data_IF_851670601912
#
_entry.id   IF_851670601912
#
_cell.length_a   1.000
_cell.length_b   1.000
_cell.length_c   1.000
_cell.angle_alpha   90.00
_cell.angle_beta   90.00
_cell.angle_gamma   90.00
#
_symmetry.space_group_name_H-M   'P 1'
#
loop_
_entity.id
_entity.type
_entity.pdbx_description
1 polymer ?
#
# COMPACT_ATOMS: atom_id res chain seq x y z
N UNK A 1 -11.91 -13.53 25.88
CA UNK A 1 -10.70 -14.32 26.00
C UNK A 1 -9.54 -13.03 25.84
N UNK A 2 -8.96 -12.74 26.83
CA UNK A 2 -7.91 -11.55 26.55
C UNK A 2 -6.79 -11.88 26.44
N UNK A 3 -5.74 -12.05 25.33
CA UNK A 3 -4.17 -12.71 25.17
C UNK A 3 -2.90 -11.66 25.10
N UNK A 4 -1.92 -11.58 25.83
CA UNK A 4 -1.40 -10.49 25.83
C UNK A 4 0.11 -11.36 25.46
N UNK A 5 0.66 -10.94 24.84
CA UNK A 5 2.18 -11.65 23.89
C UNK A 5 2.75 -10.90 23.56
N UNK A 6 4.19 -11.25 23.70
CA UNK A 6 5.58 -10.25 23.25
C UNK A 6 5.91 -10.66 21.93
N UNK A 7 5.62 -9.31 21.26
CA UNK A 7 6.77 -9.29 19.62
C UNK A 7 7.81 -9.95 19.80
N UNK A 8 8.89 -9.92 18.85
CA UNK A 8 9.93 -9.93 18.41
C UNK A 8 10.92 -8.89 18.59
N UNK A 9 10.22 -7.68 19.25
CA UNK A 9 11.00 -6.25 19.56
C UNK A 9 10.13 -6.49 20.81
N UNK A 10 11.32 -6.47 22.14
CA UNK A 10 10.93 -6.07 23.62
C UNK A 10 10.16 -5.22 24.23
N UNK A 11 9.88 -4.34 23.28
CA UNK A 11 8.56 -2.58 23.62
C UNK A 11 7.83 -2.84 22.71
N UNK A 12 7.10 -3.77 21.99
CA UNK A 12 5.57 -4.18 21.55
C UNK A 12 4.92 -4.95 21.70
N UNK A 13 3.62 -4.79 22.28
CA UNK A 13 2.78 -5.93 22.87
C UNK A 13 1.47 -6.22 21.83
N UNK A 14 0.81 -7.18 21.54
CA UNK A 14 -0.22 -7.14 21.04
C UNK A 14 -1.40 -6.99 22.28
N UNK A 15 -2.09 -6.88 22.10
CA UNK A 15 -3.61 -7.00 22.85
C UNK A 15 -4.72 -7.28 22.03
N UNK A 16 -5.56 -8.28 22.36
CA UNK A 16 -6.52 -8.61 21.89
C UNK A 16 -7.43 -7.62 22.82
N UNK A 17 -8.87 -7.08 22.73
CA UNK A 17 -9.73 -6.48 23.36
C UNK A 17 -11.32 -7.08 23.22
N UNK A 18 -12.47 -6.99 23.75
CA UNK A 18 -13.13 -7.51 23.77
C UNK A 18 -14.64 -7.00 22.47
N UNK A 19 -14.35 -5.83 22.33
CA UNK A 19 -15.12 -4.67 21.67
C UNK A 19 -14.51 -3.90 21.08
N UNK A 20 -15.23 -3.45 19.88
CA UNK A 20 -14.44 -2.05 19.10
C UNK A 20 -14.79 -0.84 19.69
N UNK A 21 -15.55 -0.29 20.58
CA UNK A 21 -15.83 -0.04 21.47
C UNK A 21 -14.62 0.79 22.56
N UNK A 22 -14.27 -0.07 23.22
CA UNK A 22 -13.15 -0.56 23.89
C UNK A 22 -11.42 0.07 23.22
N UNK A 23 -11.57 -0.78 22.23
CA UNK A 23 -10.18 -0.39 21.05
C UNK A 23 -10.45 1.31 20.64
N UNK A 24 -11.45 2.03 20.11
CA UNK A 24 -11.82 3.39 19.80
C UNK A 24 -10.95 4.01 21.25
N UNK A 25 -11.73 3.65 22.40
CA UNK A 25 -11.65 4.33 23.53
C UNK A 25 -9.62 4.41 23.82
N UNK A 26 -9.12 3.32 23.82
CA UNK A 26 -7.85 3.12 24.12
C UNK A 26 -6.65 4.07 22.89
N UNK A 27 -7.09 3.80 21.65
CA UNK A 27 -6.18 4.40 20.59
C UNK A 27 -6.10 5.70 20.58
N UNK A 28 -7.04 6.62 21.70
CA UNK A 28 -6.51 7.93 22.11
C UNK A 28 -6.19 8.63 23.12
N UNK A 29 -5.47 7.15 23.72
CA UNK A 29 -4.82 7.56 25.33
C UNK A 29 -3.55 7.26 25.34
N UNK A 30 -2.76 7.95 26.35
CA UNK A 30 -1.69 8.21 26.49
C UNK A 30 -1.41 6.86 27.91
N UNK A 31 -0.53 5.92 27.87
CA UNK A 31 -0.51 5.11 28.96
C UNK A 31 0.97 5.57 29.49
N UNK A 32 1.24 5.23 30.96
CA UNK A 32 2.82 5.06 31.54
C UNK A 32 2.85 3.50 32.22
N UNK A 33 3.68 2.98 31.58
CA UNK A 33 4.03 1.97 31.98
C UNK A 33 5.83 1.32 32.45
N UNK A 34 5.90 1.09 33.83
CA UNK A 34 7.08 1.66 34.39
C UNK A 34 7.82 2.85 34.32
N UNK A 35 7.15 4.23 34.19
CA UNK A 35 7.72 5.10 34.21
C UNK A 35 7.90 5.54 32.75
N UNK A 36 7.76 4.83 31.60
CA UNK A 36 7.71 5.06 30.12
C UNK A 36 6.41 5.46 29.81
N UNK A 37 6.26 6.41 28.82
CA UNK A 37 5.08 6.20 28.28
C UNK A 37 4.97 5.75 27.21
N UNK A 38 3.66 5.37 26.74
CA UNK A 38 3.65 4.58 25.43
C UNK A 38 2.22 4.82 25.01
N UNK A 39 1.87 4.23 23.79
CA UNK A 39 0.66 4.75 23.04
C UNK A 39 -0.01 3.56 22.84
N UNK A 40 -1.24 3.46 22.33
CA UNK A 40 -1.91 2.04 21.38
C UNK A 40 -2.24 2.37 19.91
N UNK A 41 -1.42 1.59 19.80
CA UNK A 41 -1.44 1.51 18.52
C UNK A 41 -2.94 0.75 17.67
N UNK A 42 -3.56 0.56 16.84
CA UNK A 42 -4.66 -0.19 16.25
C UNK A 42 -3.85 -1.90 15.76
N UNK A 43 -3.47 -2.55 16.09
CA UNK A 43 -3.16 -3.59 16.23
C UNK A 43 -4.28 -4.27 14.48
N UNK A 44 -3.40 -4.55 13.40
CA UNK A 44 -4.08 -5.31 12.38
C UNK A 44 -4.87 -4.46 11.37
N UNK A 45 -4.16 -2.80 11.52
CA UNK A 45 -4.22 -1.98 10.12
C UNK A 45 -3.33 -1.14 10.12
N UNK A 46 -2.30 -1.63 9.15
CA UNK A 46 -0.77 -1.71 9.12
C UNK A 46 -0.89 -0.02 7.55
N UNK A 47 -0.43 0.72 7.45
CA UNK A 47 -0.28 1.39 6.41
C UNK A 47 0.69 1.41 5.76
N UNK A 48 0.57 0.56 4.43
CA UNK A 48 1.64 0.58 3.31
C UNK A 48 2.02 1.63 2.00
N UNK A 49 3.26 1.91 1.84
CA UNK A 49 3.50 2.80 0.61
C UNK A 49 3.76 2.01 -0.41
N UNK A 50 2.66 1.32 -1.29
CA UNK A 50 2.75 0.93 -2.38
C UNK A 50 3.26 1.77 -3.56
N UNK A 51 4.33 0.72 -4.52
CA UNK A 51 4.30 1.37 -6.15
C UNK A 51 3.94 0.45 -7.26
N UNK A 52 3.10 0.95 -8.24
CA UNK A 52 2.47 0.36 -9.14
C UNK A 52 2.96 0.99 -10.10
N UNK A 53 3.93 -0.46 -11.03
CA UNK A 53 4.47 -0.50 -12.17
C UNK A 53 3.59 -1.26 -13.73
N UNK A 54 4.15 -1.05 -14.76
CA UNK A 54 3.71 -1.08 -16.14
C UNK A 54 2.08 -0.31 -16.09
N UNK A 55 1.89 0.09 -15.05
CA UNK A 55 0.38 1.21 -15.62
C UNK A 55 0.93 1.59 -17.05
N UNK A 56 -0.34 1.91 -18.00
CA UNK A 56 -0.08 2.78 -18.95
C UNK A 56 -0.56 3.95 -18.57
N UNK A 57 0.15 4.93 -19.10
CA UNK A 57 0.44 6.40 -19.29
C UNK A 57 -0.66 7.07 -19.09
N UNK A 58 -1.31 6.71 -20.36
CA UNK A 58 -2.87 7.09 -20.35
C UNK A 58 -3.86 6.68 -18.88
N UNK A 59 -3.64 5.64 -18.40
CA UNK A 59 -4.49 5.55 -17.15
C UNK A 59 -4.15 6.34 -16.23
N UNK A 60 -5.25 7.46 -15.80
CA UNK A 60 -5.38 7.75 -14.37
C UNK A 60 -4.95 7.82 -12.87
N UNK A 61 -5.58 8.69 -11.97
CA UNK A 61 -5.52 8.05 -10.73
C UNK A 61 -6.61 7.56 -10.13
N UNK A 62 -7.79 8.08 -11.12
CA UNK A 62 -9.17 7.50 -10.41
C UNK A 62 -9.48 6.36 -11.23
N UNK A 63 -9.13 5.95 -12.42
CA UNK A 63 -9.17 4.39 -12.85
C UNK A 63 -9.12 3.58 -12.03
N UNK A 64 -7.68 3.91 -11.71
CA UNK A 64 -6.57 3.39 -10.53
C UNK A 64 -7.32 3.02 -9.27
N UNK A 65 -7.75 4.16 -8.80
CA UNK A 65 -8.38 4.55 -7.48
C UNK A 65 -9.95 3.17 -7.52
N UNK A 66 -10.26 3.25 -8.40
CA UNK A 66 -11.52 2.56 -9.08
C UNK A 66 -11.17 0.93 -8.86
N UNK A 67 -10.43 0.98 -9.52
CA UNK A 67 -9.62 -0.76 -9.56
C UNK A 67 -8.64 -0.71 -8.60
N UNK A 68 -8.14 -0.19 -7.51
CA UNK A 68 -7.79 -1.10 -6.34
C UNK A 68 -9.14 -0.87 -5.43
N UNK A 69 -10.25 0.25 -5.48
CA UNK A 69 -11.25 -0.19 -4.61
C UNK A 69 -12.06 -1.49 -5.11
N UNK A 70 -12.17 -1.98 -5.53
CA UNK A 70 -12.98 -3.11 -5.86
C UNK A 70 -11.82 -4.44 -4.94
N UNK A 71 -10.99 -4.25 -4.64
CA UNK A 71 -10.21 -5.36 -3.85
C UNK A 71 -10.67 -4.98 -1.97
N UNK A 72 -11.51 -6.54 -1.62
CA UNK A 72 -11.98 -5.92 -0.66
C UNK A 72 -11.53 -5.65 0.94
N UNK A 73 -10.02 -6.47 1.15
CA UNK A 73 -9.04 -6.48 2.31
C UNK A 73 -7.87 -4.88 1.93
N UNK A 74 -8.38 -4.12 1.24
CA UNK A 74 -7.48 -2.91 0.88
C UNK A 74 -8.09 -1.98 0.79
N UNK A 75 -7.84 -0.93 1.83
CA UNK A 75 -8.38 0.69 1.38
C UNK A 75 -7.01 1.65 1.11
N UNK A 76 -7.32 1.97 -0.10
CA UNK A 76 -6.51 3.18 -0.72
C UNK A 76 -6.96 4.62 0.13
N UNK A 77 -5.64 5.42 0.92
CA UNK A 77 -5.93 6.73 1.08
C UNK A 77 -5.39 7.85 0.28
N UNK A 78 -4.36 7.59 -0.33
CA UNK A 78 -3.88 8.37 -1.29
C UNK A 78 -3.54 7.29 -2.83
N UNK A 79 -3.47 8.39 -3.85
CA UNK A 79 -2.36 7.80 -4.97
C UNK A 79 -2.01 9.23 -5.76
N UNK A 80 -0.67 9.14 -5.63
CA UNK A 80 0.30 10.42 -6.26
C UNK A 80 0.90 9.32 -7.97
N UNK A 81 1.20 10.12 -8.56
CA UNK A 81 1.82 10.24 -9.90
C UNK A 81 3.21 10.56 -9.84
N UNK A 82 4.18 9.83 -10.35
CA UNK A 82 5.48 10.73 -10.55
C UNK A 82 5.45 11.01 -11.72
N UNK A 83 5.26 12.46 -11.58
CA UNK A 83 5.01 13.03 -12.80
C UNK A 83 6.76 13.79 -13.20
N UNK A 84 7.50 14.30 -13.99
CA UNK A 84 8.48 14.50 -14.67
C UNK A 84 8.54 14.96 -15.74
N UNK A 85 8.94 16.55 -15.78
CA UNK A 85 8.75 17.12 -17.22
C UNK A 85 10.11 17.15 -17.48
N UNK A 86 10.89 17.02 -18.50
CA UNK A 86 12.12 17.20 -19.00
C UNK A 86 12.16 18.04 -20.34
N UNK A 87 13.12 19.07 -20.19
CA UNK A 87 12.96 19.88 -21.46
C UNK A 87 13.89 19.41 -22.45
N UNK A 88 13.56 18.64 -23.43
CA UNK A 88 14.41 18.11 -24.47
C UNK A 88 15.26 19.29 -25.28
N UNK A 89 15.06 19.90 -25.48
CA UNK A 89 15.19 20.92 -26.08
C UNK A 89 14.90 22.42 -26.03
N UNK A 90 15.24 23.35 -25.49
CA UNK A 90 14.59 25.01 -25.18
C UNK A 90 14.24 25.71 -26.06
N UNK A 91 15.24 25.80 -27.05
CA UNK A 91 15.54 26.43 -28.24
C UNK A 91 13.73 26.15 -28.89
N UNK A 92 13.29 25.20 -28.79
CA UNK A 92 11.62 24.78 -29.73
C UNK A 92 11.27 24.42 -28.51
N UNK A 93 11.04 24.68 -27.44
CA UNK A 93 10.36 24.57 -26.31
C UNK A 93 9.30 23.02 -26.25
N UNK A 94 10.16 21.93 -26.65
CA UNK A 94 10.46 20.36 -27.08
C UNK A 94 10.02 19.80 -25.50
N UNK A 95 8.51 20.27 -24.83
CA UNK A 95 9.00 19.15 -23.50
C UNK A 95 7.96 17.70 -24.18
N UNK A 96 8.82 16.41 -22.86
CA UNK A 96 8.83 15.54 -22.64
C UNK A 96 7.94 15.86 -21.32
N UNK A 97 6.79 14.67 -21.34
CA UNK A 97 6.51 14.53 -19.89
C UNK A 97 6.43 13.09 -19.50
N UNK A 98 7.74 12.82 -18.78
CA UNK A 98 7.40 11.47 -18.23
C UNK A 98 6.27 11.06 -17.20
N UNK A 99 5.86 9.94 -17.52
CA UNK A 99 4.82 9.61 -16.00
C UNK A 99 5.27 8.11 -16.05
N UNK A 100 5.74 8.17 -14.45
CA UNK A 100 6.60 7.01 -13.37
C UNK A 100 5.42 6.11 -13.00
N UNK A 101 6.15 5.12 -12.08
CA UNK A 101 5.34 4.35 -10.76
C UNK A 101 4.37 5.23 -10.19
N UNK A 102 2.79 4.92 -9.88
CA UNK A 102 2.01 5.44 -9.15
C UNK A 102 2.54 5.20 -7.73
N UNK A 103 2.68 6.05 -6.68
CA UNK A 103 2.87 5.81 -5.20
C UNK A 103 1.03 5.53 -5.20
N UNK A 104 1.41 4.69 -4.17
CA UNK A 104 -0.25 4.15 -3.21
C UNK A 104 -0.19 4.14 -1.83
N UNK A 105 -0.86 4.72 -1.03
CA UNK A 105 -1.28 4.70 0.55
C UNK A 105 -1.92 3.71 0.73
N UNK A 106 -1.80 2.61 0.94
CA UNK A 106 -3.05 1.31 1.31
C UNK A 106 -2.92 0.86 2.81
N UNK A 107 -4.01 0.74 3.39
CA UNK A 107 -4.27 0.24 5.14
C UNK A 107 -5.19 -0.98 4.65
N UNK A 108 -4.19 -1.84 5.71
CA UNK A 108 -4.64 -3.53 5.46
C UNK A 108 -4.37 -4.19 6.59
N UNK A 109 -4.64 -5.37 7.44
CA UNK A 109 -4.25 -6.06 8.32
C UNK A 109 -2.81 -6.37 7.93
N UNK A 110 -2.49 -7.41 6.53
CA UNK A 110 -1.68 -8.19 6.36
C UNK A 110 -1.19 -7.37 4.89
N UNK A 111 -0.14 -7.96 4.70
CA UNK A 111 1.16 -7.46 3.79
C UNK A 111 0.33 -8.06 2.78
N UNK A 112 -0.04 -9.50 2.48
CA UNK A 112 0.03 -10.38 1.86
C UNK A 112 -1.41 -9.73 1.07
N UNK A 113 -2.42 -9.34 1.57
CA UNK A 113 -3.49 -8.77 1.50
C UNK A 113 -3.64 -7.51 -0.18
N UNK A 114 -3.00 -6.94 -0.15
CA UNK A 114 -2.46 -6.08 -1.32
C UNK A 114 -2.10 -6.90 -2.40
N UNK A 115 -2.54 -6.97 -3.37
CA UNK A 115 -1.88 -8.11 -4.85
C UNK A 115 -1.06 -7.84 -5.01
N UNK A 116 -0.42 -8.85 -5.63
CA UNK A 116 1.08 -8.50 -6.21
C UNK A 116 0.63 -7.80 -7.80
N UNK A 117 -0.42 -8.62 -8.53
CA UNK A 117 -0.75 -8.29 -10.13
C UNK A 117 -2.43 -7.49 -9.73
N UNK A 118 -2.66 -6.43 -10.24
CA UNK A 118 -3.88 -5.48 -10.34
C UNK A 118 -4.43 -5.75 -11.86
N UNK A 119 -5.44 -6.28 -11.98
CA UNK A 119 -6.26 -6.19 -13.36
C UNK A 119 -6.73 -4.58 -13.40
N UNK A 120 -6.50 -3.78 -14.46
CA UNK A 120 -7.08 -2.58 -14.87
C UNK A 120 -7.84 -2.73 -15.63
N UNK A 121 -8.96 -2.56 -16.06
CA UNK A 121 -9.67 -2.23 -17.85
C UNK A 121 -8.94 -0.58 -18.27
N UNK A 122 -8.39 -1.08 -19.67
CA UNK A 122 -8.04 -0.12 -19.98
C UNK A 122 -9.50 1.15 -20.97
N UNK A 123 -9.47 2.37 -20.43
CA UNK A 123 -10.52 2.79 -21.27
C UNK A 123 -10.70 3.32 -22.61
N UNK A 124 -9.36 3.12 -22.91
CA UNK A 124 -9.10 3.47 -24.73
C UNK A 124 -9.82 2.11 -25.44
N UNK A 125 -9.00 0.80 -25.15
CA UNK A 125 -8.76 -0.14 -25.49
C UNK A 125 -10.00 -1.01 -25.31
N UNK A 126 -10.54 -0.96 -23.76
CA UNK A 126 -11.61 -1.82 -23.49
C UNK A 126 -11.02 -3.02 -22.97
N UNK A 127 -10.12 -3.71 -23.06
CA UNK A 127 -9.36 -5.21 -22.79
C UNK A 127 -8.28 -4.96 -21.04
N UNK A 128 -8.37 -5.70 -20.10
CA UNK A 128 -7.56 -5.77 -19.03
C UNK A 128 -6.69 -5.83 -19.25
N UNK A 129 -5.63 -5.05 -18.62
CA UNK A 129 -3.83 -4.68 -18.54
C UNK A 129 -3.64 -5.27 -17.27
N UNK A 130 -2.12 -6.10 -16.78
CA UNK A 130 -1.49 -6.23 -15.58
C UNK A 130 -0.94 -5.31 -15.51
N UNK A 131 -0.92 -4.54 -13.85
CA UNK A 131 0.09 -3.71 -13.74
C UNK A 131 0.47 -4.33 -11.87
N UNK A 132 1.94 -4.21 -11.93
CA UNK A 132 2.69 -5.06 -10.88
C UNK A 132 2.70 -4.05 -9.57
N UNK A 133 2.13 -4.31 -8.57
CA UNK A 133 2.23 -3.61 -7.29
C UNK A 133 3.53 -3.96 -6.58
N UNK A 134 4.59 -3.37 -5.35
CA UNK A 134 5.62 -3.61 -5.29
C UNK A 134 5.53 -2.64 -3.65
N UNK A 135 5.55 -3.60 -2.77
CA UNK A 135 5.48 -3.02 -1.81
C UNK A 135 6.82 -3.13 -0.76
N UNK A 136 7.23 -2.18 0.04
CA UNK A 136 8.79 -2.42 0.64
C UNK A 136 8.67 -3.36 1.60
N UNK A 137 9.75 -4.16 1.75
CA UNK A 137 9.71 -5.56 2.65
C UNK A 137 9.05 -6.79 2.46
N UNK A 138 8.36 -6.63 1.26
CA UNK A 138 7.81 -8.30 1.00
C UNK A 138 8.47 -8.67 -0.44
N UNK A 139 8.87 -9.90 -0.25
CA UNK A 139 8.97 -10.63 -1.23
C UNK A 139 8.22 -10.30 -2.65
N UNK A 140 9.36 -10.19 -3.52
CA UNK A 140 8.55 -9.61 -5.45
C UNK A 140 7.57 -10.94 -5.73
N UNK A 141 6.98 -10.67 -6.54
CA UNK A 141 6.35 -11.77 -7.70
C UNK A 141 7.53 -12.31 -8.37
N UNK A 142 7.67 -13.98 -8.27
CA UNK A 142 8.47 -14.00 -9.84
C UNK A 142 7.75 -14.15 -10.42
N UNK A 143 7.72 -13.70 -11.95
CA UNK A 143 7.28 -13.05 -13.05
C UNK A 143 7.35 -14.51 -14.14
N UNK A 144 8.21 -15.25 -14.05
CA UNK A 144 8.35 -16.52 -14.48
C UNK A 144 7.20 -17.97 -14.13
N UNK A 145 7.30 -17.85 -12.42
CA UNK A 145 6.98 -19.21 -11.94
C UNK A 145 5.49 -18.58 -11.38
N UNK A 146 5.04 -17.34 -10.86
CA UNK A 146 4.08 -16.66 -10.31
C UNK A 146 4.05 -16.95 -8.98
N UNK A 147 5.22 -17.82 -8.28
CA UNK A 147 5.34 -17.95 -7.01
C UNK A 147 5.81 -16.55 -6.27
N UNK A 148 5.78 -16.49 -4.38
CA UNK A 148 6.32 -15.30 -3.92
C UNK A 148 7.68 -15.95 -3.56
N UNK A 149 8.57 -16.79 -3.77
CA UNK A 149 9.85 -16.99 -3.00
C UNK A 149 10.73 -17.45 -4.13
N UNK A 150 10.98 -16.88 -5.69
CA UNK A 150 12.13 -17.44 -6.33
C UNK A 150 12.66 -16.25 -6.62
N UNK A 151 13.39 -15.18 -5.51
CA UNK A 151 14.09 -14.25 -6.42
C UNK A 151 15.23 -15.36 -6.76
N UNK A 152 15.53 -15.13 -8.15
CA UNK A 152 16.77 -15.27 -8.68
C UNK A 152 16.80 -15.36 -10.04
#
# INVERSE_FOLDING_TARGET
MTFLGPLSRNAEWYVTLKDDESKLKLINEVIKVNGKLGHFLPAGVSEYRARVHWLPRWIDNNSLWETLQSYKEIDVKQITSDKSTINLNPSINLKHTYIGPRSVIITTDKIDNIPHIIKIKDPIFGEEREALVTVPHRPPLCLRCKGTEHVR
#
